data_IF_650468336992
#
_entry.id   IF_650468336992
#
_cell.length_a   1.000
_cell.length_b   1.000
_cell.length_c   1.000
_cell.angle_alpha   90.00
_cell.angle_beta   90.00
_cell.angle_gamma   90.00
#
_symmetry.space_group_name_H-M   'P 1'
#
loop_
_entity.id
_entity.type
_entity.pdbx_description
1 polymer ?
#
# COMPACT_ATOMS: atom_id res chain seq x y z
N UNK A 1 -2.55 -16.71 -22.96
CA UNK A 1 -1.99 -16.41 -21.47
C UNK A 1 -2.72 -17.37 -21.03
N UNK A 2 -2.45 -17.68 -19.66
CA UNK A 2 -3.36 -18.53 -19.41
C UNK A 2 -3.81 -17.54 -18.21
N UNK A 3 -5.16 -17.61 -17.81
CA UNK A 3 -6.14 -16.90 -16.78
C UNK A 3 -5.08 -16.78 -15.30
N UNK A 4 -4.68 -17.75 -14.78
CA UNK A 4 -3.81 -17.78 -13.67
C UNK A 4 -2.76 -16.60 -13.83
N UNK A 5 -1.79 -16.55 -14.62
CA UNK A 5 -1.07 -15.17 -14.94
C UNK A 5 -1.74 -13.77 -15.32
N UNK A 6 -2.74 -14.16 -16.02
CA UNK A 6 -3.81 -12.80 -15.78
C UNK A 6 -3.88 -12.31 -14.43
N UNK A 7 -4.60 -13.36 -13.56
CA UNK A 7 -4.93 -12.92 -12.65
C UNK A 7 -3.77 -12.43 -11.53
N UNK A 8 -2.78 -13.45 -11.65
CA UNK A 8 -1.28 -12.65 -10.96
C UNK A 8 -0.39 -11.28 -11.51
N UNK A 9 -0.60 -11.09 -12.50
CA UNK A 9 -0.50 -9.39 -13.11
C UNK A 9 -1.36 -8.63 -12.89
N UNK A 10 -2.71 -8.87 -12.87
CA UNK A 10 -3.24 -7.90 -11.86
C UNK A 10 -3.26 -7.58 -10.28
N UNK A 11 -2.89 -8.93 -9.81
CA UNK A 11 -2.42 -9.02 -8.63
C UNK A 11 -1.38 -7.65 -7.73
N UNK A 12 -0.01 -8.10 -8.81
CA UNK A 12 0.77 -7.53 -8.72
C UNK A 12 0.09 -5.59 -9.27
N UNK A 13 -0.46 -5.52 -10.26
CA UNK A 13 -0.53 -3.53 -10.41
C UNK A 13 -1.61 -3.58 -8.92
N UNK A 14 -2.35 -3.87 -8.43
CA UNK A 14 -2.96 -4.06 -7.17
C UNK A 14 -2.42 -3.58 -6.47
N UNK A 15 -1.22 -4.66 -5.71
CA UNK A 15 -0.50 -3.98 -4.77
C UNK A 15 0.54 -2.53 -5.28
N UNK A 16 0.89 -2.61 -6.52
CA UNK A 16 1.72 -1.59 -6.40
C UNK A 16 0.68 0.15 -6.16
N UNK A 17 -0.80 -0.11 -6.53
CA UNK A 17 -1.79 1.19 -5.93
C UNK A 17 -1.59 1.34 -4.85
N UNK A 18 -2.05 -0.09 -3.93
CA UNK A 18 -2.18 0.16 -2.57
C UNK A 18 -0.87 0.45 -1.99
N UNK A 19 0.73 -0.11 -2.14
CA UNK A 19 1.39 0.56 -1.96
C UNK A 19 2.14 1.75 -2.01
N UNK A 20 1.12 2.55 -3.04
CA UNK A 20 1.78 3.83 -3.52
C UNK A 20 0.28 4.67 -2.11
N UNK A 21 -0.59 4.36 -2.12
CA UNK A 21 -1.85 4.98 -1.23
C UNK A 21 -1.11 4.85 0.08
N UNK A 22 -0.64 3.83 0.87
CA UNK A 22 -0.60 3.18 1.90
C UNK A 22 0.84 4.07 2.25
N UNK A 23 1.96 4.04 1.30
CA UNK A 23 3.35 5.11 1.25
C UNK A 23 2.88 6.32 1.65
N UNK A 24 2.21 6.97 0.57
CA UNK A 24 1.08 8.24 0.63
C UNK A 24 0.77 9.02 2.11
N UNK A 25 -0.26 7.65 2.65
CA UNK A 25 -0.77 8.51 3.80
C UNK A 25 0.17 8.17 5.38
N UNK A 26 0.81 7.27 4.97
CA UNK A 26 2.28 7.65 5.84
C UNK A 26 3.07 8.73 5.65
N UNK A 27 3.66 8.89 4.63
CA UNK A 27 4.17 10.49 4.77
C UNK A 27 3.50 11.59 4.90
N UNK A 28 2.07 11.71 4.58
CA UNK A 28 0.97 12.81 5.14
C UNK A 28 0.76 12.95 6.68
N UNK A 29 1.18 11.55 6.84
CA UNK A 29 1.04 11.47 8.60
C UNK A 29 1.90 11.53 9.35
N UNK A 30 3.21 12.00 8.96
CA UNK A 30 4.35 11.67 9.09
C UNK A 30 5.09 13.04 9.31
N UNK A 31 4.66 13.94 8.42
CA UNK A 31 4.68 15.62 8.04
C UNK A 31 3.53 16.15 9.42
N UNK A 32 3.90 16.35 11.01
CA UNK A 32 3.37 17.16 11.31
C UNK A 32 2.68 18.36 10.40
N UNK A 33 2.07 18.75 9.94
CA UNK A 33 1.78 20.01 8.77
C UNK A 33 1.98 21.40 10.31
N UNK A 34 2.70 21.77 10.25
CA UNK A 34 3.47 23.26 10.77
C UNK A 34 2.03 24.19 10.27
N UNK A 35 0.62 23.82 10.16
CA UNK A 35 0.20 25.14 9.31
C UNK A 35 0.19 26.56 10.54
N UNK A 36 1.02 27.34 10.44
CA UNK A 36 1.06 28.43 11.20
C UNK A 36 1.48 28.48 12.60
N UNK A 37 1.93 27.06 13.02
CA UNK A 37 3.03 26.97 15.02
C UNK A 37 1.29 26.43 15.28
N UNK A 38 0.00 26.10 15.27
CA UNK A 38 -0.91 25.09 15.40
C UNK A 38 -0.70 24.08 15.37
N UNK A 39 -0.33 22.95 16.10
CA UNK A 39 -0.30 21.36 16.45
C UNK A 39 -1.86 21.17 16.16
N UNK A 40 -2.13 21.03 15.40
CA UNK A 40 -3.48 20.49 14.71
C UNK A 40 -3.01 19.06 14.78
N UNK A 41 -3.31 18.30 16.19
CA UNK A 41 -3.06 16.98 16.55
C UNK A 41 -4.40 16.32 16.05
N UNK A 42 -4.94 16.36 14.55
CA UNK A 42 -5.87 15.32 14.31
C UNK A 42 -5.53 13.96 13.75
N UNK A 43 -5.47 12.94 15.02
CA UNK A 43 -5.80 11.93 14.92
C UNK A 43 -4.50 11.21 14.06
N UNK A 44 -3.50 11.84 14.57
CA UNK A 44 -2.24 11.55 13.45
C UNK A 44 -1.71 9.54 13.02
N UNK A 45 -1.96 9.13 14.67
CA UNK A 45 -1.29 7.92 15.14
C UNK A 45 -1.98 6.49 13.88
N UNK A 46 -3.67 7.21 13.99
CA UNK A 46 -4.81 6.29 13.23
C UNK A 46 -4.57 5.88 11.79
N UNK A 47 -4.20 7.35 10.82
CA UNK A 47 -3.64 7.25 9.70
C UNK A 47 -2.87 6.35 9.36
N UNK A 48 -1.31 6.96 10.21
CA UNK A 48 -0.39 5.82 9.74
C UNK A 48 -0.44 4.63 10.05
N UNK A 49 -1.23 4.34 11.07
CA UNK A 49 -1.06 2.71 11.33
C UNK A 49 -2.16 2.71 10.09
N UNK A 50 -2.99 2.96 10.22
CA UNK A 50 -4.07 2.37 8.59
C UNK A 50 -3.25 2.51 6.84
N UNK A 51 -2.28 3.55 7.09
CA UNK A 51 -1.23 3.62 5.89
C UNK A 51 -0.12 2.40 5.69
N UNK A 52 0.48 1.87 6.95
CA UNK A 52 1.34 0.80 7.45
C UNK A 52 0.01 -0.62 7.25
N UNK A 53 -0.87 -0.90 7.31
CA UNK A 53 -1.88 -1.34 6.69
C UNK A 53 -2.08 -1.71 5.71
N UNK A 54 -2.53 -1.19 4.73
CA UNK A 54 -1.99 -1.03 3.04
C UNK A 54 -0.88 -1.22 2.77
N UNK A 55 0.47 -0.74 3.00
CA UNK A 55 1.61 -1.21 2.60
C UNK A 55 1.46 -3.06 3.17
N UNK A 56 1.45 -3.00 4.25
CA UNK A 56 1.40 -4.55 4.92
C UNK A 56 0.72 -5.47 3.81
N UNK A 57 -0.48 -5.09 3.18
CA UNK A 57 -1.16 -6.07 2.33
C UNK A 57 -1.02 -6.08 0.77
N UNK A 58 -0.33 -4.73 0.52
CA UNK A 58 0.21 -4.24 -0.94
C UNK A 58 1.80 -5.66 -0.82
N UNK A 59 2.54 -5.51 0.34
CA UNK A 59 3.83 -6.87 -0.33
C UNK A 59 3.21 -7.96 0.16
N UNK A 60 2.23 -8.48 0.52
CA UNK A 60 1.79 -9.57 0.72
C UNK A 60 1.03 -9.95 -0.66
N UNK A 61 0.34 -9.26 -1.19
CA UNK A 61 -0.53 -8.94 -2.81
C UNK A 61 0.66 -9.24 -4.15
N UNK A 62 1.34 -8.72 -3.87
CA UNK A 62 2.68 -8.62 -4.30
C UNK A 62 3.98 -10.12 -4.35
N UNK A 63 3.42 -10.87 -3.29
CA UNK A 63 4.24 -11.65 -2.89
C UNK A 63 3.44 -12.63 -4.03
N UNK A 64 1.88 -12.52 -3.01
CA UNK A 64 0.81 -13.85 -4.37
C UNK A 64 1.23 -13.54 -5.57
N UNK A 65 1.00 -12.65 -5.90
CA UNK A 65 0.93 -12.34 -7.58
C UNK A 65 2.46 -13.01 -8.28
N UNK A 66 3.29 -12.24 -7.88
CA UNK A 66 4.43 -13.28 -8.12
C UNK A 66 4.22 -14.79 -8.15
N UNK A 67 4.25 -15.07 -6.93
CA UNK A 67 4.20 -16.67 -7.00
C UNK A 67 2.80 -17.25 -7.68
N UNK A 68 1.82 -16.33 -7.85
CA UNK A 68 1.34 -17.03 -9.05
C UNK A 68 1.59 -16.80 -10.34
N UNK A 69 2.14 -15.98 -10.95
CA UNK A 69 2.70 -15.96 -11.89
C UNK A 69 3.69 -16.74 -12.87
N UNK A 70 4.73 -17.16 -11.48
CA UNK A 70 5.82 -18.25 -11.41
C UNK A 70 5.25 -19.22 -12.09
N UNK A 71 4.12 -19.57 -10.80
CA UNK A 71 3.47 -21.32 -10.80
C UNK A 71 2.84 -21.26 -11.44
N UNK A 72 2.39 -20.39 -12.65
CA UNK A 72 1.89 -20.58 -13.75
C UNK A 72 2.40 -20.27 -15.45
N UNK A 73 4.07 -20.30 -14.95
CA UNK A 73 4.84 -20.92 -16.23
C UNK A 73 4.77 -22.44 -16.45
#
# INVERSE_FOLDING_TARGET
MNLSKIIGIVLIAISLGLGYLGFNKIKENTNEINLLGVKIEASNESAKQEGYMYVGFAVLLFVGGLYTVNKSK
#
